data_IF_283887780682
#
_entry.id   IF_283887780682
#
_cell.length_a   1.000
_cell.length_b   1.000
_cell.length_c   1.000
_cell.angle_alpha   90.00
_cell.angle_beta   90.00
_cell.angle_gamma   90.00
#
_symmetry.space_group_name_H-M   'P 1'
#
loop_
_entity.id
_entity.type
_entity.pdbx_description
1 polymer ?
#
# COMPACT_ATOMS: atom_id res chain seq x y z
N UNK A 1 15.18 -4.88 3.77
CA UNK A 1 14.67 -4.16 5.13
C UNK A 1 13.85 -3.34 4.43
N UNK A 2 12.51 -2.99 5.59
CA UNK A 2 11.48 -2.09 5.69
C UNK A 2 11.46 -0.68 5.64
N UNK A 3 10.40 -0.10 4.37
CA UNK A 3 10.33 0.85 4.82
C UNK A 3 8.59 1.38 5.09
N UNK A 4 7.98 2.43 5.99
CA UNK A 4 7.09 2.33 6.35
C UNK A 4 6.78 4.09 5.52
N UNK A 5 6.16 4.49 4.71
CA UNK A 5 5.38 5.41 4.14
C UNK A 5 4.46 5.97 5.43
N UNK A 6 4.23 7.03 5.81
CA UNK A 6 3.27 7.53 6.26
C UNK A 6 2.79 9.14 5.23
N UNK A 7 1.28 8.80 4.72
CA UNK A 7 0.67 10.14 3.66
C UNK A 7 -0.09 10.99 4.98
N UNK A 8 -0.72 11.83 4.10
CA UNK A 8 -1.89 12.75 4.73
C UNK A 8 -3.25 12.81 4.13
N UNK A 9 -3.50 11.21 3.84
CA UNK A 9 -4.48 10.50 4.09
C UNK A 9 -5.54 10.84 4.80
N UNK A 10 -6.18 8.96 5.07
CA UNK A 10 -7.54 9.00 6.29
C UNK A 10 -6.49 8.59 6.54
N UNK A 11 -6.15 9.15 8.23
CA UNK A 11 -5.09 9.05 9.33
C UNK A 11 -4.81 7.44 10.05
N UNK A 12 -4.09 6.56 9.66
CA UNK A 12 -4.36 5.35 10.33
C UNK A 12 -4.08 4.99 11.86
N UNK A 13 -4.70 4.25 12.51
CA UNK A 13 -4.89 4.48 14.09
C UNK A 13 -3.29 3.85 14.31
N UNK A 14 -3.16 4.33 15.47
CA UNK A 14 -2.18 3.81 17.17
C UNK A 14 -2.17 2.31 16.44
N UNK A 15 -2.59 1.26 16.81
CA UNK A 15 -2.57 -0.02 16.26
C UNK A 15 -2.36 -0.40 14.94
N UNK A 16 -2.31 -0.11 13.94
CA UNK A 16 -2.24 0.05 12.52
C UNK A 16 -0.43 0.97 12.74
N UNK A 17 -0.27 1.99 13.49
CA UNK A 17 1.26 2.34 12.95
C UNK A 17 2.16 1.23 14.10
N UNK A 18 1.53 0.81 15.11
CA UNK A 18 2.32 -0.05 16.36
C UNK A 18 2.42 -1.42 15.37
N UNK A 19 1.48 -2.07 14.47
CA UNK A 19 1.72 -3.07 14.02
C UNK A 19 2.86 -2.89 12.99
N UNK A 20 3.02 -1.92 11.89
CA UNK A 20 4.34 -1.81 10.51
C UNK A 20 5.45 -0.84 11.18
N UNK A 21 5.30 -0.31 12.38
CA UNK A 21 7.00 1.03 12.60
C UNK A 21 7.38 -0.26 13.91
N UNK A 22 8.26 -0.78 13.15
CA UNK A 22 9.49 -0.89 14.24
C UNK A 22 10.48 -0.35 14.29
N UNK A 23 11.83 -0.85 15.38
CA UNK A 23 12.75 -0.35 15.61
C UNK A 23 13.56 -0.52 14.31
N UNK A 24 13.65 -1.13 13.63
CA UNK A 24 13.90 -1.31 12.46
C UNK A 24 13.79 -1.19 11.05
N UNK A 25 12.32 -0.53 11.00
CA UNK A 25 11.56 0.39 9.90
C UNK A 25 12.47 1.44 9.50
N UNK A 26 12.57 1.76 8.25
CA UNK A 26 12.63 3.12 7.64
C UNK A 26 11.36 4.19 7.90
N UNK A 27 11.37 5.20 8.72
CA UNK A 27 10.01 6.23 8.90
C UNK A 27 9.95 7.23 7.69
N UNK A 28 8.89 7.53 6.95
CA UNK A 28 9.09 8.57 6.07
C UNK A 28 7.73 9.11 6.12
N UNK A 29 7.87 10.48 6.16
CA UNK A 29 6.59 11.12 6.27
C UNK A 29 6.84 11.57 4.93
N UNK A 30 5.57 11.71 4.01
CA UNK A 30 5.11 12.12 3.24
C UNK A 30 3.94 13.19 3.61
N UNK A 31 4.76 14.78 3.45
CA UNK A 31 4.01 16.24 3.70
C UNK A 31 3.13 16.11 5.00
N UNK A 32 1.82 15.86 4.30
CA UNK A 32 0.78 16.27 5.99
C UNK A 32 0.81 14.35 6.46
N UNK A 33 1.36 13.53 6.33
CA UNK A 33 2.13 12.16 6.73
C UNK A 33 2.76 12.68 8.62
N UNK A 34 3.55 13.69 8.57
CA UNK A 34 3.77 14.21 9.32
C UNK A 34 2.93 14.26 10.30
N UNK A 35 1.88 14.96 10.59
CA UNK A 35 0.87 15.63 11.20
C UNK A 35 0.17 14.08 12.05
N UNK A 36 -0.16 13.22 11.00
CA UNK A 36 -0.17 11.68 11.70
C UNK A 36 0.70 11.31 12.88
N UNK A 37 1.73 11.29 12.15
CA UNK A 37 2.93 10.38 12.75
C UNK A 37 3.22 11.17 14.33
N UNK A 38 3.12 12.81 14.61
CA UNK A 38 3.30 13.38 15.65
C UNK A 38 1.79 13.60 16.54
N UNK A 39 0.76 13.18 16.36
CA UNK A 39 0.08 12.84 16.60
C UNK A 39 -0.51 11.49 17.88
N UNK A 40 0.88 10.57 17.32
CA UNK A 40 0.86 9.37 17.79
C UNK A 40 2.57 9.52 18.50
N UNK A 41 3.15 10.74 18.73
CA UNK A 41 4.74 10.77 19.26
C UNK A 41 5.64 10.33 18.62
N UNK A 42 5.69 9.99 17.12
CA UNK A 42 6.51 8.65 16.42
C UNK A 42 6.96 9.99 16.04
N UNK A 43 8.28 10.17 15.75
CA UNK A 43 9.48 10.78 14.74
C UNK A 43 9.96 10.00 13.40
N UNK A 44 9.54 10.61 12.33
CA UNK A 44 10.15 9.67 10.88
C UNK A 44 11.94 10.27 11.00
N UNK A 45 12.12 9.65 10.35
CA UNK A 45 13.79 9.57 9.53
C UNK A 45 13.59 10.40 8.90
N UNK A 46 12.74 10.52 8.04
CA UNK A 46 12.57 11.39 6.91
C UNK A 46 11.61 11.92 6.68
N UNK A 47 11.45 13.18 6.35
CA UNK A 47 10.02 14.59 6.16
C UNK A 47 10.37 14.63 4.41
N UNK A 48 9.42 14.55 3.72
CA UNK A 48 9.66 14.74 2.54
C UNK A 48 8.16 15.72 2.11
N UNK A 49 8.31 16.93 1.00
CA UNK A 49 7.41 17.37 0.55
C UNK A 49 7.63 18.62 0.64
N UNK A 50 6.28 19.38 -0.12
CA UNK A 50 6.29 20.63 0.17
C UNK A 50 6.03 21.59 1.13
N UNK A 51 5.44 20.74 2.43
CA UNK A 51 4.93 21.40 3.42
C UNK A 51 3.90 22.21 3.32
N UNK A 52 3.01 21.91 2.44
CA UNK A 52 1.70 22.89 2.39
C UNK A 52 0.47 22.27 3.47
N UNK A 53 0.48 20.83 2.88
CA UNK A 53 -0.47 20.59 4.33
C UNK A 53 -0.16 19.75 5.49
N UNK A 54 1.00 20.56 6.77
CA UNK A 54 1.52 20.04 7.37
C UNK A 54 1.54 21.33 8.51
N UNK A 55 1.35 21.22 9.68
CA UNK A 55 0.92 21.92 11.01
C UNK A 55 2.14 22.72 11.00
N UNK A 56 2.06 24.15 11.20
CA UNK A 56 3.12 25.14 11.43
C UNK A 56 4.23 24.49 12.81
N UNK A 57 3.43 23.76 14.23
CA UNK A 57 4.28 22.79 15.19
C UNK A 57 4.51 21.31 14.72
N UNK A 58 3.96 21.14 14.07
CA UNK A 58 4.22 19.56 13.54
C UNK A 58 5.57 19.74 12.66
N UNK A 59 5.67 20.81 11.90
CA UNK A 59 6.85 20.97 10.84
C UNK A 59 8.28 21.44 12.02
N UNK A 60 8.12 22.46 12.56
CA UNK A 60 9.20 22.63 13.39
C UNK A 60 9.51 21.94 14.53
N UNK A 61 9.05 20.93 15.27
CA UNK A 61 9.16 19.69 15.64
C UNK A 61 9.84 18.15 15.23
N UNK A 62 9.37 18.08 13.94
CA UNK A 62 9.83 17.08 12.88
C UNK A 62 10.88 17.75 12.50
N UNK A 63 11.11 18.46 11.70
CA UNK A 63 12.26 19.00 11.10
C UNK A 63 13.42 19.40 11.87
N UNK A 64 13.06 19.69 12.88
CA UNK A 64 14.29 19.23 13.99
C UNK A 64 14.94 17.75 14.57
N UNK A 65 13.88 16.85 14.29
CA UNK A 65 14.37 15.57 14.60
C UNK A 65 14.59 14.83 13.19
N UNK A 66 13.99 15.40 12.17
CA UNK A 66 14.19 14.18 11.17
C UNK A 66 14.90 15.01 9.68
N UNK A 67 15.86 14.12 9.12
CA UNK A 67 16.56 14.34 7.51
C UNK A 67 15.26 14.66 6.89
N UNK A 68 15.10 16.09 6.86
CA UNK A 68 13.84 17.11 6.44
C UNK A 68 14.52 17.19 4.83
N UNK A 69 13.53 17.09 3.25
CA UNK A 69 13.88 17.06 2.24
C UNK A 69 12.77 17.72 1.73
N UNK A 70 12.96 19.25 1.11
CA UNK A 70 11.60 19.97 0.46
C UNK A 70 11.88 20.06 -0.63
N UNK A 71 10.48 19.75 -1.34
CA UNK A 71 10.50 20.01 -2.92
C UNK A 71 10.00 21.42 -3.14
N UNK A 72 9.72 21.52 -4.49
CA UNK A 72 8.83 22.83 -4.55
C UNK A 72 7.42 22.05 -4.93
N UNK A 73 6.35 23.02 -4.65
CA UNK A 73 5.15 22.93 -4.86
C UNK A 73 4.92 22.40 -6.69
N UNK A 74 5.62 22.90 -7.48
CA UNK A 74 4.90 22.48 -9.09
C UNK A 74 6.30 21.55 -9.01
N UNK A 75 5.68 20.26 -9.22
CA UNK A 75 6.59 18.89 -9.26
C UNK A 75 6.02 17.69 -10.19
N UNK A 76 6.61 17.07 -11.28
CA UNK A 76 5.84 15.83 -11.84
C UNK A 76 5.76 14.72 -11.20
N UNK A 77 5.96 14.83 -9.43
CA UNK A 77 5.78 13.95 -8.91
C UNK A 77 5.08 14.05 -7.70
N UNK A 78 3.88 13.26 -6.93
CA UNK A 78 3.57 13.46 -5.56
C UNK A 78 4.23 12.53 -4.53
N UNK A 79 4.07 13.87 -3.29
CA UNK A 79 4.87 13.39 -2.34
C UNK A 79 4.89 11.98 -2.29
N UNK A 80 3.75 10.96 -1.82
CA UNK A 80 4.14 9.55 -1.49
C UNK A 80 5.15 9.02 -2.65
N UNK A 81 5.26 9.61 -4.21
CA UNK A 81 5.99 8.96 -5.04
C UNK A 81 7.46 9.65 -5.13
N UNK A 82 7.89 10.00 -4.21
CA UNK A 82 8.99 11.14 -3.79
C UNK A 82 9.52 10.28 -2.53
N UNK A 83 8.52 9.50 -1.85
CA UNK A 83 8.64 8.85 -0.83
C UNK A 83 9.23 7.67 -1.05
N UNK A 84 8.56 6.99 -1.87
CA UNK A 84 8.86 5.52 -2.58
C UNK A 84 9.83 5.65 -3.19
N UNK A 85 10.52 6.55 -4.20
CA UNK A 85 11.92 6.45 -4.90
C UNK A 85 12.59 6.78 -3.53
N UNK A 86 12.57 7.45 -2.42
CA UNK A 86 13.68 7.25 -1.10
C UNK A 86 13.62 6.54 -0.96
N UNK A 87 12.59 5.19 -0.12
CA UNK A 87 12.61 4.25 -0.15
C UNK A 87 13.57 2.94 -1.04
N UNK A 88 13.21 3.72 -1.96
CA UNK A 88 14.08 2.83 -3.04
C UNK A 88 15.69 2.94 -3.32
N UNK A 89 15.90 4.10 -2.93
CA UNK A 89 17.08 4.58 -2.59
C UNK A 89 18.19 4.10 -1.97
N UNK A 90 17.18 3.81 -0.30
CA UNK A 90 17.80 3.54 0.53
C UNK A 90 18.26 1.91 0.66
N UNK A 91 17.65 0.96 -0.38
CA UNK A 91 17.42 -0.24 -0.59
C UNK A 91 16.66 -0.85 -0.03
N UNK A 92 15.09 -0.26 0.40
CA UNK A 92 13.83 -0.48 0.91
C UNK A 92 13.30 -2.36 0.13
N UNK A 93 12.94 -3.10 0.51
CA UNK A 93 13.20 -4.39 -0.03
C UNK A 93 11.23 -4.87 -0.03
N UNK A 94 10.53 -4.03 1.24
CA UNK A 94 9.39 -4.30 1.42
C UNK A 94 9.21 -2.37 1.53
N UNK A 95 7.97 -2.31 0.92
CA UNK A 95 7.41 -0.48 1.31
C UNK A 95 5.85 -0.81 2.12
N UNK A 96 5.42 -0.19 3.35
CA UNK A 96 4.11 -0.07 3.48
C UNK A 96 3.92 1.14 3.31
N UNK A 97 2.87 1.70 2.84
CA UNK A 97 2.12 2.68 2.71
C UNK A 97 1.05 3.12 3.72
N UNK A 98 1.15 3.77 4.49
CA UNK A 98 -0.04 3.99 5.43
C UNK A 98 -0.49 5.43 4.98
N UNK A 99 -2.12 5.73 5.75
CA UNK A 99 -2.35 7.01 5.15
C UNK A 99 -2.62 7.41 3.69
N UNK A 100 -2.55 6.29 3.00
CA UNK A 100 -2.49 6.62 1.53
C UNK A 100 -3.70 6.27 1.17
N UNK A 101 -4.76 5.98 1.40
CA UNK A 101 -6.22 5.86 1.25
C UNK A 101 -7.01 7.32 1.73
N UNK A 102 -8.25 7.30 1.41
CA UNK A 102 -9.30 8.73 1.53
C UNK A 102 -9.46 9.38 0.63
N UNK A 103 -10.22 10.91 0.81
CA UNK A 103 -10.97 11.17 -0.15
C UNK A 103 -10.73 11.40 -1.41
N UNK A 104 -9.38 11.70 -2.09
CA UNK A 104 -9.18 12.50 -2.81
C UNK A 104 -8.59 10.80 -3.47
N UNK A 105 -9.77 10.64 -4.45
CA UNK A 105 -9.88 9.13 -5.62
C UNK A 105 -8.31 8.94 -6.45
N UNK A 106 -8.06 9.80 -7.17
CA UNK A 106 -6.93 10.62 -7.47
C UNK A 106 -5.60 10.70 -7.46
N UNK A 107 -5.75 10.64 -5.57
CA UNK A 107 -4.26 10.12 -4.99
C UNK A 107 -4.17 8.70 -4.81
N UNK A 108 -5.38 8.58 -4.32
CA UNK A 108 -5.47 6.49 -3.88
C UNK A 108 -5.19 5.90 -5.31
N UNK A 109 -5.78 6.19 -6.45
CA UNK A 109 -5.30 5.67 -7.84
C UNK A 109 -3.72 5.83 -8.02
N UNK A 110 -3.43 6.96 -7.80
CA UNK A 110 -1.38 7.63 -8.18
C UNK A 110 -0.71 6.00 -7.27
N UNK A 111 -1.44 6.48 -6.19
CA UNK A 111 -0.59 4.72 -4.82
C UNK A 111 -1.12 3.77 -5.87
N UNK A 112 -1.93 3.20 -6.18
CA UNK A 112 -1.65 2.26 -7.04
C UNK A 112 -0.97 2.38 -8.14
N UNK A 113 -0.28 2.90 -9.10
CA UNK A 113 0.35 2.88 -9.42
C UNK A 113 1.91 2.85 -9.00
N UNK A 114 1.58 3.45 -7.76
CA UNK A 114 3.66 2.94 -7.00
C UNK A 114 3.56 1.78 -6.90
N UNK A 115 2.67 1.01 -6.80
CA UNK A 115 2.55 -0.36 -6.27
C UNK A 115 2.97 -1.19 -7.67
N UNK A 116 2.60 -0.95 -8.85
CA UNK A 116 3.36 -1.56 -10.11
C UNK A 116 4.50 -1.32 -10.32
N UNK A 117 4.97 -0.04 -9.86
CA UNK A 117 6.71 0.59 -9.90
C UNK A 117 7.28 -0.56 -9.05
N UNK A 118 6.92 -0.72 -7.70
CA UNK A 118 7.55 -1.51 -6.82
C UNK A 118 7.36 -3.42 -6.99
N UNK A 119 6.40 -3.33 -7.47
CA UNK A 119 6.58 -5.14 -8.32
C UNK A 119 7.38 -5.10 -9.39
N UNK A 120 7.54 -3.96 -10.33
CA UNK A 120 8.36 -4.54 -11.59
C UNK A 120 9.98 -4.41 -10.88
N UNK A 121 10.10 -3.67 -9.35
CA UNK A 121 11.54 -3.43 -8.95
C UNK A 121 11.77 -4.44 -7.67
N UNK A 122 10.91 -6.29 -8.14
CA UNK A 122 10.67 -6.59 -7.01
C UNK A 122 10.78 -6.42 -5.57
N UNK A 123 10.16 -5.19 -5.24
CA UNK A 123 9.90 -4.97 -3.84
C UNK A 123 8.25 -4.98 -3.33
N UNK A 124 8.12 -5.52 -2.53
CA UNK A 124 6.83 -5.95 -1.58
C UNK A 124 6.04 -4.58 -1.34
N UNK A 125 5.33 -4.00 -2.43
CA UNK A 125 4.51 -2.51 -1.81
C UNK A 125 3.23 -2.91 -1.35
N UNK A 126 2.48 -2.64 -0.27
CA UNK A 126 1.36 -2.66 0.22
C UNK A 126 0.70 -1.19 0.54
N UNK A 127 -0.35 -1.31 0.29
CA UNK A 127 -1.29 0.11 1.41
C UNK A 127 -2.30 -0.61 2.03
N UNK A 128 -2.06 0.05 3.44
CA UNK A 128 -2.88 -0.65 4.53
C UNK A 128 -3.38 0.52 4.69
N UNK A 129 -4.95 0.39 5.04
CA UNK A 129 -5.80 1.29 6.29
C UNK A 129 -6.53 0.17 6.99
N UNK A 130 -7.41 0.51 8.00
CA UNK A 130 -7.98 0.32 8.71
C UNK A 130 -8.85 -0.87 8.36
N UNK A 131 -9.06 -1.13 7.21
CA UNK A 131 -10.08 -2.35 6.61
C UNK A 131 -9.67 -2.81 5.84
N UNK A 132 -8.51 -2.17 4.89
CA UNK A 132 -7.97 -3.01 3.54
C UNK A 132 -6.45 -3.32 3.66
N UNK A 133 -6.06 -4.15 3.04
CA UNK A 133 -4.86 -4.77 2.51
C UNK A 133 -4.95 -4.47 1.17
N UNK A 134 -4.14 -3.87 0.55
CA UNK A 134 -3.63 -3.91 -1.06
C UNK A 134 -2.29 -3.78 -1.49
N UNK A 135 -2.27 -4.63 -2.46
CA UNK A 135 -0.80 -5.35 -2.94
C UNK A 135 -1.19 -5.40 -4.59
N UNK A 136 -0.35 -5.73 -5.19
CA UNK A 136 0.19 -6.60 -6.33
C UNK A 136 0.69 -7.50 -7.19
N UNK A 137 0.07 -8.74 -7.33
CA UNK A 137 0.70 -10.21 -7.80
C UNK A 137 0.89 -10.05 -9.62
N UNK A 138 2.03 -10.64 -10.09
CA UNK A 138 2.00 -10.64 -11.28
C UNK A 138 2.67 -12.00 -11.53
N UNK A 139 2.58 -13.13 -10.72
CA UNK A 139 2.48 -14.70 -10.35
C UNK A 139 2.15 -15.00 -9.55
N UNK A 140 1.67 -16.37 -10.06
CA UNK A 140 1.18 -17.56 -9.14
C UNK A 140 1.49 -17.50 -7.77
N UNK A 141 0.63 -16.91 -7.31
CA UNK A 141 0.61 -16.78 -5.27
C UNK A 141 0.04 -17.59 -4.42
N UNK A 142 0.16 -17.61 -3.15
CA UNK A 142 -0.35 -18.84 -2.69
C UNK A 142 -0.90 -17.43 -1.10
N UNK A 143 -2.10 -16.83 -0.73
CA UNK A 143 -2.31 -16.32 0.41
C UNK A 143 -2.72 -16.56 1.48
N UNK A 144 -2.31 -16.41 2.74
CA UNK A 144 -2.66 -17.17 3.90
C UNK A 144 -4.04 -15.64 4.47
N UNK A 145 -5.02 -17.19 5.10
CA UNK A 145 -5.55 -16.08 6.39
C UNK A 145 -6.70 -17.42 7.42
N UNK A 146 -7.91 -16.82 7.94
CA UNK A 146 -8.74 -17.64 8.19
C UNK A 146 -9.79 -18.21 7.39
N UNK A 147 -10.56 -18.78 7.48
CA UNK A 147 -11.49 -19.10 7.27
C UNK A 147 -12.94 -18.14 7.32
N UNK A 148 -13.55 -17.71 6.19
CA UNK A 148 -14.46 -16.58 6.12
C UNK A 148 -13.32 -15.28 5.97
N UNK A 149 -12.53 -15.03 6.03
CA UNK A 149 -11.30 -13.75 5.51
C UNK A 149 -12.03 -13.41 3.94
N UNK A 150 -12.32 -12.16 4.03
CA UNK A 150 -12.65 -11.57 2.55
C UNK A 150 -11.32 -11.12 1.83
N UNK A 151 -11.60 -11.60 0.51
CA UNK A 151 -10.44 -10.79 -0.85
C UNK A 151 -11.23 -10.59 -1.75
N UNK A 152 -10.84 -9.41 -2.45
CA UNK A 152 -11.41 -9.69 -4.00
C UNK A 152 -10.18 -9.25 -4.57
N UNK A 153 -9.83 -9.33 -5.47
CA UNK A 153 -8.78 -9.65 -7.43
C UNK A 153 -9.55 -9.00 -8.66
N UNK A 154 -8.47 -7.95 -8.78
CA UNK A 154 -9.27 -7.33 -10.36
C UNK A 154 -7.49 -6.97 -11.23
N UNK A 155 -8.45 -7.57 -12.58
CA UNK A 155 -6.90 -7.64 -13.72
C UNK A 155 -6.81 -6.00 -13.55
N UNK A 156 -5.15 -6.01 -14.01
CA UNK A 156 -4.95 -4.57 -13.29
C UNK A 156 -3.46 -4.32 -14.65
N UNK A 157 -4.22 -3.18 -15.64
CA UNK A 157 -3.33 -2.79 -16.80
C UNK A 157 -3.39 -3.55 -17.70
N UNK A 158 -3.78 -4.91 -17.96
CA UNK A 158 -4.01 -6.28 -18.46
C UNK A 158 -4.77 -7.07 -18.58
N UNK A 159 -5.40 -8.19 -18.80
CA UNK A 159 -6.24 -9.15 -18.75
C UNK A 159 -5.46 -9.87 -18.11
N UNK A 160 -6.29 -10.96 -17.41
CA UNK A 160 -5.63 -12.48 -16.66
C UNK A 160 -6.16 -13.89 -17.16
N UNK A 161 -5.29 -14.07 -17.90
CA UNK A 161 -5.50 -15.13 -18.15
C UNK A 161 -5.18 -16.94 -17.76
N UNK A 162 -6.11 -17.75 -17.98
CA UNK A 162 -6.09 -19.08 -16.99
C UNK A 162 -6.03 -18.79 -15.82
N UNK A 163 -6.77 -17.95 -14.94
CA UNK A 163 -7.21 -17.77 -13.60
C UNK A 163 -8.01 -19.02 -13.18
N UNK A 164 -6.97 -19.56 -11.98
CA UNK A 164 -7.65 -20.79 -11.20
C UNK A 164 -7.45 -19.87 -9.83
N UNK A 165 -8.66 -20.22 -8.59
CA UNK A 165 -8.81 -19.90 -7.29
C UNK A 165 -8.77 -21.19 -6.51
N UNK A 166 -8.68 -21.27 -6.10
CA UNK A 166 -8.56 -22.85 -4.69
C UNK A 166 -8.56 -22.02 -3.63
N UNK A 167 -9.06 -23.32 -2.70
CA UNK A 167 -9.48 -22.74 -0.97
C UNK A 167 -10.33 -21.97 -0.95
N UNK A 168 -11.36 -21.71 -1.57
CA UNK A 168 -12.47 -20.53 -1.52
C UNK A 168 -13.66 -20.81 -1.80
N UNK A 169 -14.48 -19.98 -1.31
CA UNK A 169 -16.25 -20.54 -1.67
C UNK A 169 -16.69 -20.27 -2.88
N UNK A 170 -15.57 -19.57 -3.23
CA UNK A 170 -16.56 -19.06 -4.87
C UNK A 170 -15.14 -19.42 -6.29
N UNK A 171 -14.56 -20.98 -6.32
CA UNK A 171 -13.97 -21.36 -7.04
C UNK A 171 -13.53 -21.26 -8.70
N UNK A 172 -12.77 -20.20 -9.06
CA UNK A 172 -12.42 -20.44 -10.36
C UNK A 172 -11.42 -21.53 -10.79
N UNK A 173 -11.90 -21.84 -12.22
CA UNK A 173 -10.62 -22.67 -13.12
C UNK A 173 -10.65 -22.41 -14.44
N UNK A 174 -9.60 -21.56 -14.82
CA UNK A 174 -8.94 -21.55 -16.04
C UNK A 174 -10.15 -20.36 -16.67
N UNK A 175 -9.99 -19.45 -15.98
CA UNK A 175 -11.06 -18.11 -16.36
C UNK A 175 -10.64 -16.98 -16.73
N UNK A 176 -10.38 -16.40 -17.78
CA UNK A 176 -10.29 -15.54 -18.29
C UNK A 176 -10.79 -14.32 -17.63
N UNK A 177 -10.17 -13.06 -17.13
CA UNK A 177 -9.81 -12.35 -16.33
C UNK A 177 -10.21 -10.82 -17.17
N UNK A 178 -11.25 -10.64 -17.58
CA UNK A 178 -10.97 -9.14 -18.35
C UNK A 178 -11.25 -7.96 -17.52
N UNK A 179 -10.21 -6.74 -17.56
CA UNK A 179 -9.80 -5.56 -17.28
C UNK A 179 -11.76 -4.68 -16.96
N UNK A 180 -11.73 -4.79 -15.70
CA UNK A 180 -13.61 -4.09 -15.54
C UNK A 180 -14.40 -5.16 -14.79
N UNK A 181 -14.19 -6.80 -14.95
CA UNK A 181 -14.78 -7.62 -14.64
C UNK A 181 -14.69 -7.65 -13.15
N UNK A 182 -15.99 -8.11 -12.58
CA UNK A 182 -15.95 -7.86 -11.02
C UNK A 182 -16.34 -9.28 -10.43
N UNK A 183 -16.32 -9.96 -11.07
CA UNK A 183 -16.88 -11.40 -11.00
C UNK A 183 -16.19 -11.77 -9.68
N UNK A 184 -14.83 -11.41 -9.60
CA UNK A 184 -13.54 -11.97 -8.41
C UNK A 184 -13.98 -11.23 -7.11
N UNK A 185 -14.94 -9.99 -6.64
CA UNK A 185 -15.10 -9.20 -5.83
C UNK A 185 -15.65 -10.27 -4.50
N UNK A 186 -15.11 -10.03 -3.27
CA UNK A 186 -15.98 -10.45 -2.22
C UNK A 186 -15.87 -12.12 -2.17
N UNK A 187 -14.63 -12.60 -2.60
CA UNK A 187 -14.66 -13.70 -2.65
C UNK A 187 -14.27 -14.66 -0.98
N UNK A 188 -14.39 -15.26 -0.27
CA UNK A 188 -14.13 -15.72 0.48
C UNK A 188 -13.42 -16.86 0.98
N UNK A 189 -12.17 -17.17 2.06
CA UNK A 189 -11.39 -18.58 2.54
C UNK A 189 -12.46 -19.71 3.19
N UNK A 190 -12.13 -20.40 2.43
CA UNK A 190 -12.50 -21.69 2.76
C UNK A 190 -11.88 -22.57 3.67
N UNK A 191 -10.34 -22.02 2.95
CA UNK A 191 -9.34 -23.17 3.64
C UNK A 191 -8.22 -22.19 4.27
N UNK A 192 -7.58 -22.34 5.06
CA UNK A 192 -6.42 -21.59 5.33
C UNK A 192 -5.28 -21.00 4.33
N UNK A 193 -5.39 -21.88 3.41
CA UNK A 193 -4.47 -21.35 2.41
C UNK A 193 -5.18 -21.17 0.98
N UNK A 194 -5.51 -20.49 0.36
CA UNK A 194 -5.85 -20.11 -0.65
C UNK A 194 -4.72 -19.82 -1.65
N UNK A 195 -4.81 -20.59 -3.30
CA UNK A 195 -3.84 -20.93 -4.20
C UNK A 195 -4.46 -20.07 -5.48
N UNK A 196 -3.99 -18.92 -5.92
CA UNK A 196 -4.45 -17.99 -7.13
C UNK A 196 -3.07 -18.06 -8.06
N UNK A 197 -3.40 -18.90 -9.21
CA UNK A 197 -2.44 -19.19 -10.62
C UNK A 197 -3.43 -18.87 -11.45
N UNK A 198 -2.45 -18.25 -12.49
CA UNK A 198 -3.22 -17.55 -13.78
C UNK A 198 -1.81 -17.56 -14.59
N UNK A 199 -1.47 -18.17 -15.83
CA UNK A 199 -0.55 -18.02 -16.81
C UNK A 199 0.11 -16.53 -17.50
N UNK A 200 -0.77 -15.50 -17.67
CA UNK A 200 -0.28 -14.25 -17.35
C UNK A 200 -1.35 -13.13 -17.36
N UNK A 201 -1.09 -12.18 -16.86
CA UNK A 201 -1.40 -10.57 -16.40
C UNK A 201 -1.14 -10.29 -15.27
N UNK A 202 -1.44 -9.41 -14.72
CA UNK A 202 -0.99 -8.66 -13.14
C UNK A 202 -2.62 -8.36 -12.01
N UNK A 203 -2.57 -8.93 -11.15
CA UNK A 203 -3.92 -8.92 -10.18
C UNK A 203 -3.79 -7.82 -9.32
N UNK A 204 -4.65 -7.02 -8.50
CA UNK A 204 -4.46 -6.16 -7.53
C UNK A 204 -5.65 -7.31 -6.75
N UNK A 205 -4.91 -7.41 -5.84
CA UNK A 205 -5.90 -8.17 -4.87
C UNK A 205 -5.78 -7.01 -3.39
N UNK A 206 -7.16 -7.25 -2.90
CA UNK A 206 -7.77 -6.40 -2.10
C UNK A 206 -7.83 -7.04 -0.88
N UNK A 207 -7.35 -7.28 -0.09
CA UNK A 207 -7.54 -8.05 1.58
C UNK A 207 -8.68 -7.16 2.77
N UNK A 208 -9.72 -7.60 3.08
CA UNK A 208 -10.62 -7.21 4.00
C UNK A 208 -9.93 -7.08 5.37
N UNK A 209 -9.39 -6.77 6.15
CA UNK A 209 -9.32 -6.84 7.45
C UNK A 209 -10.76 -6.44 8.19
N UNK A 210 -11.47 -7.32 9.47
CA UNK A 210 -12.89 -7.63 9.92
C UNK A 210 -13.27 -5.89 10.00
N UNK A 211 -14.30 -5.75 9.42
CA UNK A 211 -15.37 -4.70 9.71
C UNK A 211 -15.73 -4.53 10.98
#
# INVERSE_FOLDING_TARGET
>A
MQAVIVGGGDPPSKKILDKYINEKSIIIAADGGANVLLNHEIHPNYLLGDFDSIDEKTYIEISNSSKTIRFPKEKDYTDSHIAFNKAVELGATEIIFLGCTGKRIDHFYANLCILNQGLKKSIDCRIIDEYNEIYLIDKPTNIFGKKGDIFSLFSYLEDTHDLTIEGVKYKLKNFELAQGNNLTVSNEFEEEKVSITFSKGCLIVVRIHKI
#
